data_IF_893676250845
#
_entry.id   IF_893676250845
#
_cell.length_a   1.000
_cell.length_b   1.000
_cell.length_c   1.000
_cell.angle_alpha   90.00
_cell.angle_beta   90.00
_cell.angle_gamma   90.00
#
_symmetry.space_group_name_H-M   'P 1'
#
loop_
_entity.id
_entity.type
_entity.pdbx_description
1 polymer ?
#
# COMPACT_ATOMS: atom_id res chain seq x y z
N UNK A 1 -23.02 -21.16 -12.47
CA UNK A 1 -21.49 -21.66 -12.82
C UNK A 1 -21.17 -20.02 -13.10
N UNK A 2 -19.75 -19.19 -12.66
CA UNK A 2 -19.59 -17.75 -12.41
C UNK A 2 -18.69 -18.24 -14.01
N UNK A 3 -18.48 -17.30 -14.77
CA UNK A 3 -17.57 -17.38 -16.88
C UNK A 3 -16.60 -17.25 -16.13
N UNK A 4 -15.29 -17.83 -16.06
CA UNK A 4 -13.80 -17.78 -16.14
C UNK A 4 -13.83 -16.84 -16.97
N UNK A 5 -13.20 -15.38 -16.66
CA UNK A 5 -12.87 -14.25 -17.71
C UNK A 5 -11.86 -14.73 -18.72
N UNK A 6 -11.70 -14.42 -19.89
CA UNK A 6 -10.82 -14.72 -21.05
C UNK A 6 -9.33 -14.25 -20.99
N UNK A 7 -9.63 -13.21 -19.77
CA UNK A 7 -8.61 -12.42 -19.19
C UNK A 7 -7.74 -13.36 -18.42
N UNK A 8 -8.48 -14.24 -17.24
CA UNK A 8 -8.44 -15.45 -15.85
C UNK A 8 -7.40 -16.42 -17.19
N UNK A 9 -7.66 -16.50 -18.10
CA UNK A 9 -7.31 -17.80 -19.06
C UNK A 9 -5.67 -17.48 -20.13
N UNK A 10 -5.85 -16.00 -19.90
CA UNK A 10 -4.28 -15.76 -20.65
C UNK A 10 -2.98 -16.12 -20.11
N UNK A 11 -2.00 -16.37 -20.78
CA UNK A 11 -0.42 -16.49 -19.78
C UNK A 11 -0.24 -15.36 -18.76
N UNK A 12 0.36 -15.88 -17.55
CA UNK A 12 0.48 -14.54 -16.27
C UNK A 12 1.50 -14.02 -16.90
N UNK A 13 2.34 -13.56 -18.15
CA UNK A 13 3.01 -13.01 -18.65
C UNK A 13 2.51 -11.74 -19.29
N UNK A 14 1.33 -12.04 -19.85
CA UNK A 14 0.49 -10.92 -20.67
C UNK A 14 -0.60 -10.06 -19.69
N UNK A 15 -0.84 -11.21 -19.18
CA UNK A 15 -1.28 -10.51 -17.53
C UNK A 15 -0.73 -9.33 -16.71
N UNK A 16 0.54 -9.91 -16.61
CA UNK A 16 1.19 -8.68 -16.21
C UNK A 16 1.30 -7.21 -16.93
N UNK A 17 1.59 -7.07 -18.23
CA UNK A 17 1.36 -6.28 -19.07
C UNK A 17 0.04 -5.65 -19.16
N UNK A 18 -0.83 -6.48 -19.46
CA UNK A 18 -2.25 -5.54 -18.97
C UNK A 18 -2.26 -5.10 -17.61
N UNK A 19 -2.13 -5.33 -16.29
CA UNK A 19 -1.91 -4.73 -14.97
C UNK A 19 -1.14 -3.72 -15.25
N UNK A 20 0.33 -3.97 -16.15
CA UNK A 20 0.72 -2.09 -15.67
C UNK A 20 0.39 -1.06 -16.75
N UNK A 21 -0.17 -1.41 -17.91
CA UNK A 21 -0.95 -0.75 -18.77
C UNK A 21 -2.13 0.04 -18.06
N UNK A 22 -3.01 -0.73 -17.53
CA UNK A 22 -4.41 -0.27 -16.82
C UNK A 22 -3.94 0.17 -15.65
N UNK A 23 -2.57 0.43 -15.01
CA UNK A 23 -2.16 1.15 -13.72
C UNK A 23 -1.47 2.20 -14.38
N UNK A 24 -0.82 2.45 -15.19
CA UNK A 24 -0.74 4.10 -16.33
C UNK A 24 -1.67 4.43 -16.79
N UNK A 25 -2.39 3.80 -17.58
CA UNK A 25 -3.79 4.54 -17.50
C UNK A 25 -4.69 4.89 -16.54
N UNK A 26 -4.72 5.38 -15.51
CA UNK A 26 -5.47 5.27 -14.12
C UNK A 26 -6.35 4.31 -14.03
N UNK A 27 -6.55 3.23 -14.65
CA UNK A 27 -7.95 2.43 -15.09
C UNK A 27 -8.36 2.44 -15.90
N UNK A 28 -8.17 3.59 -16.60
CA UNK A 28 -9.31 3.89 -18.04
C UNK A 28 -8.57 3.39 -19.22
N UNK A 29 -9.29 4.08 -20.62
CA UNK A 29 -8.72 3.28 -21.94
C UNK A 29 -9.45 2.04 -21.99
N UNK A 30 -10.46 1.75 -21.66
CA UNK A 30 -10.51 0.22 -21.50
C UNK A 30 -10.81 -0.21 -23.13
N UNK A 31 -11.14 0.57 -24.31
CA UNK A 31 -11.27 0.20 -25.53
C UNK A 31 -9.40 0.13 -26.01
N UNK A 32 -8.72 0.82 -25.95
CA UNK A 32 -7.62 0.65 -26.56
C UNK A 32 -6.80 -0.68 -25.93
N UNK A 33 -6.71 -0.82 -24.55
CA UNK A 33 -6.34 -2.21 -23.80
C UNK A 33 -7.03 -3.17 -24.54
N UNK A 34 -8.45 -3.33 -24.84
CA UNK A 34 -8.83 -4.51 -25.56
C UNK A 34 -8.07 -4.37 -26.99
N UNK A 35 -8.31 -3.67 -27.61
CA UNK A 35 -7.70 -3.57 -28.95
C UNK A 35 -6.30 -4.34 -28.95
N UNK A 36 -5.67 -3.63 -27.92
CA UNK A 36 -3.82 -4.37 -27.87
C UNK A 36 -4.09 -5.84 -27.38
N UNK A 37 -5.04 -5.82 -26.65
CA UNK A 37 -5.04 -7.61 -26.40
C UNK A 37 -5.55 -8.25 -27.27
N UNK A 38 -6.66 -8.00 -28.30
CA UNK A 38 -6.50 -8.57 -29.85
C UNK A 38 -5.47 -8.57 -30.63
N UNK A 39 -4.31 -7.51 -30.59
CA UNK A 39 -3.12 -7.26 -31.06
C UNK A 39 -2.18 -8.80 -30.45
N UNK A 40 -2.26 -9.00 -29.16
CA UNK A 40 -1.88 -10.05 -28.74
C UNK A 40 -2.88 -11.46 -28.98
N UNK A 41 -3.29 -11.81 -29.96
CA UNK A 41 -4.23 -12.92 -29.98
C UNK A 41 -5.33 -13.07 -29.08
N UNK A 42 -5.72 -12.02 -28.30
CA UNK A 42 -6.60 -12.27 -27.28
C UNK A 42 -7.53 -11.73 -27.69
N UNK A 43 -8.94 -11.99 -27.96
CA UNK A 43 -10.08 -11.50 -27.93
C UNK A 43 -10.92 -11.25 -26.91
N UNK A 44 -10.81 -10.24 -26.16
CA UNK A 44 -11.20 -9.75 -24.81
C UNK A 44 -12.17 -8.33 -25.54
N UNK A 45 -13.27 -8.70 -24.69
CA UNK A 45 -14.33 -7.14 -25.09
C UNK A 45 -13.94 -5.92 -24.00
N UNK A 46 -14.54 -5.09 -24.47
CA UNK A 46 -14.65 -3.85 -23.37
C UNK A 46 -15.00 -3.92 -22.02
N UNK A 47 -15.56 -4.71 -22.45
CA UNK A 47 -16.42 -5.56 -20.93
C UNK A 47 -15.91 -6.14 -19.96
N UNK A 48 -15.11 -7.19 -20.56
CA UNK A 48 -14.82 -8.21 -19.82
C UNK A 48 -12.98 -7.66 -19.56
N UNK A 49 -12.16 -6.16 -19.98
CA UNK A 49 -10.92 -5.85 -19.77
C UNK A 49 -11.87 -4.44 -18.55
N UNK A 50 -13.08 -4.33 -18.62
CA UNK A 50 -13.99 -3.43 -17.47
C UNK A 50 -14.11 -4.11 -16.12
N UNK A 51 -14.83 -5.03 -16.36
CA UNK A 51 -14.58 -5.46 -15.09
C UNK A 51 -13.34 -5.97 -14.34
N UNK A 52 -12.25 -6.78 -15.13
CA UNK A 52 -10.88 -6.93 -14.69
C UNK A 52 -10.27 -5.33 -14.29
N UNK A 53 -10.23 -4.29 -14.61
CA UNK A 53 -9.49 -3.16 -14.21
C UNK A 53 -10.35 -3.04 -13.03
N UNK A 54 -11.74 -3.38 -12.85
CA UNK A 54 -12.57 -3.22 -11.53
C UNK A 54 -11.41 -3.34 -10.36
N UNK A 55 -12.17 -5.25 -10.83
CA UNK A 55 -10.77 -6.25 -9.92
C UNK A 55 -9.53 -5.79 -9.62
N UNK A 56 -8.89 -4.96 -10.21
CA UNK A 56 -7.41 -4.83 -9.93
C UNK A 56 -7.04 -3.90 -9.12
N UNK A 57 -7.84 -2.49 -9.66
CA UNK A 57 -7.91 -1.45 -8.93
C UNK A 57 -8.29 -1.83 -7.31
N UNK A 58 -9.44 -2.96 -7.11
CA UNK A 58 -10.14 -3.09 -5.84
C UNK A 58 -8.64 -3.80 -5.14
N UNK A 59 -8.21 -4.53 -5.56
CA UNK A 59 -7.05 -5.34 -4.76
C UNK A 59 -5.81 -4.04 -4.62
N UNK A 60 -5.34 -3.69 -5.71
CA UNK A 60 -4.55 -2.43 -5.97
C UNK A 60 -4.89 -1.10 -4.34
N UNK A 61 -6.24 -0.83 -4.36
CA UNK A 61 -6.22 -0.27 -3.03
C UNK A 61 -6.36 -0.95 -1.49
N UNK A 62 -6.96 -2.05 -1.65
CA UNK A 62 -6.71 -3.00 -0.45
C UNK A 62 -4.92 -2.91 -0.15
N UNK A 63 -4.27 -3.65 -1.23
CA UNK A 63 -2.93 -3.37 -0.37
C UNK A 63 -2.14 -2.26 -0.32
N UNK A 64 -2.70 -0.93 -0.77
CA UNK A 64 -2.50 0.80 -0.09
C UNK A 64 -2.97 0.85 1.35
N UNK A 65 -3.88 0.43 0.94
CA UNK A 65 -4.69 0.82 2.94
C UNK A 65 -4.21 -0.06 3.56
N UNK A 66 -3.98 -1.73 3.19
CA UNK A 66 -3.04 -2.17 4.38
C UNK A 66 -1.11 -1.84 4.74
N UNK A 67 -1.19 -1.38 3.59
CA UNK A 67 0.29 -0.48 3.45
C UNK A 67 0.24 0.60 5.11
N UNK A 68 -0.98 1.34 4.65
CA UNK A 68 -0.75 2.58 5.13
C UNK A 68 -1.04 2.14 6.81
N UNK A 69 -2.02 1.39 6.96
CA UNK A 69 -2.47 0.91 8.25
C UNK A 69 -0.72 0.25 8.87
N UNK A 70 -0.63 -0.47 8.01
CA UNK A 70 1.13 -0.93 9.08
C UNK A 70 1.96 0.46 9.18
N UNK A 71 2.05 1.67 8.67
CA UNK A 71 2.89 2.52 9.00
C UNK A 71 2.34 3.23 9.76
N UNK A 72 1.23 3.28 9.88
CA UNK A 72 0.41 3.99 11.34
C UNK A 72 0.63 3.73 12.26
N UNK A 73 0.25 2.13 12.73
CA UNK A 73 0.75 1.32 13.89
C UNK A 73 2.52 1.31 14.09
N UNK A 74 3.42 1.34 12.95
CA UNK A 74 4.86 1.79 13.37
C UNK A 74 4.81 3.23 14.28
N UNK A 75 4.22 4.08 13.33
CA UNK A 75 4.52 5.33 13.83
C UNK A 75 3.63 5.49 15.38
N UNK A 76 2.98 4.59 15.61
CA UNK A 76 1.84 4.86 16.72
C UNK A 76 3.31 3.92 18.09
N UNK A 77 3.81 3.16 17.58
CA UNK A 77 4.46 2.47 18.59
C UNK A 77 5.77 2.92 18.87
N UNK A 78 6.48 3.74 17.55
CA UNK A 78 7.84 4.83 17.83
C UNK A 78 7.31 5.94 18.89
N UNK A 79 6.01 6.64 18.82
CA UNK A 79 5.49 7.50 19.10
C UNK A 79 5.82 7.12 21.10
N UNK A 80 5.05 5.65 21.33
CA UNK A 80 5.30 5.43 22.81
C UNK A 80 6.79 5.50 23.34
N UNK A 81 7.65 4.74 22.49
CA UNK A 81 9.02 4.57 22.79
C UNK A 81 9.67 5.69 22.95
N UNK A 82 9.03 6.83 22.07
CA UNK A 82 9.48 8.38 22.53
C UNK A 82 9.50 8.41 24.08
N UNK A 83 8.12 8.50 24.16
CA UNK A 83 7.21 8.94 25.44
C UNK A 83 7.93 8.42 26.63
N UNK A 84 8.53 7.04 26.02
CA UNK A 84 8.49 6.14 27.54
C UNK A 84 10.32 6.46 27.97
N UNK A 85 11.16 7.14 26.68
CA UNK A 85 12.41 7.73 26.82
C UNK A 85 12.63 9.35 27.49
N UNK A 86 11.64 9.85 26.80
CA UNK A 86 11.64 10.88 27.46
C UNK A 86 11.03 10.83 29.06
N UNK A 87 10.28 9.74 29.74
CA UNK A 87 10.43 9.88 31.16
C UNK A 87 11.11 9.63 31.53
N UNK A 88 11.97 8.60 31.18
CA UNK A 88 13.19 8.33 32.05
C UNK A 88 14.18 9.36 31.63
N UNK A 89 14.37 10.03 30.97
CA UNK A 89 14.97 11.91 30.95
C UNK A 89 14.99 12.44 31.87
N UNK A 90 13.22 12.91 32.02
CA UNK A 90 12.82 13.82 33.36
C UNK A 90 13.46 12.81 34.42
N UNK A 91 13.23 11.92 34.61
CA UNK A 91 13.53 11.06 36.04
C UNK A 91 15.18 11.40 36.52
N UNK A 92 16.01 11.16 35.74
CA UNK A 92 17.37 11.26 35.34
C UNK A 92 17.81 13.30 35.96
N UNK A 93 17.14 13.88 34.89
CA UNK A 93 16.74 15.15 35.11
C UNK A 93 16.74 15.46 36.50
N UNK A 94 15.80 14.71 37.59
CA UNK A 94 15.39 14.98 38.60
C UNK A 94 16.47 14.71 39.60
N UNK A 95 16.57 13.51 39.37
CA UNK A 95 17.82 13.26 40.40
C UNK A 95 19.11 13.67 40.06
N UNK A 96 19.83 14.26 39.18
CA UNK A 96 20.72 15.48 39.12
C UNK A 96 20.56 16.36 39.66
N UNK A 97 19.31 17.18 39.70
CA UNK A 97 19.09 17.80 40.04
C UNK A 97 18.85 18.14 41.92
N UNK A 98 18.22 17.31 42.47
CA UNK A 98 18.13 16.44 43.57
C UNK A 98 19.46 16.41 44.29
N UNK A 99 20.85 15.96 43.70
CA UNK A 99 22.12 15.80 43.75
C UNK A 99 22.73 16.81 44.30
N UNK A 100 22.85 17.65 42.91
CA UNK A 100 23.29 19.21 42.86
C UNK A 100 22.96 19.86 44.06
N UNK A 101 21.66 19.85 44.49
CA UNK A 101 21.41 20.25 45.57
C UNK A 101 21.98 19.53 46.84
N UNK A 102 21.75 18.85 47.07
CA UNK A 102 22.62 17.84 47.89
C UNK A 102 24.38 18.31 48.26
N UNK A 103 25.21 18.39 47.35
CA UNK A 103 26.16 19.12 47.13
C UNK A 103 26.64 20.78 47.38
N UNK A 104 25.51 21.50 47.54
CA UNK A 104 25.88 22.57 47.43
C UNK A 104 25.70 23.64 46.65
N UNK A 105 25.38 22.98 45.48
CA UNK A 105 25.87 23.26 43.88
C UNK A 105 24.54 24.73 43.41
N UNK A 106 23.92 24.95 44.37
CA UNK A 106 22.21 25.85 44.14
C UNK A 106 22.00 25.70 45.52
#
# INVERSE_FOLDING_TARGET
MPRVSVIDQMPKELRSQLDERLREAGYSNLMEHAEWLQAQGVNASKSAVGRYSVELKTKDRAATSIARGMREDLSDREAVDLLMELGALRVKEKRILDRLQEIGYF
#
